data_IF_809998442225
#
_entry.id   IF_809998442225
#
_cell.length_a   1.000
_cell.length_b   1.000
_cell.length_c   1.000
_cell.angle_alpha   90.00
_cell.angle_beta   90.00
_cell.angle_gamma   90.00
#
_symmetry.space_group_name_H-M   'P 1'
#
loop_
_entity.id
_entity.type
_entity.pdbx_description
1 polymer ?
#
# COMPACT_ATOMS: atom_id res chain seq x y z
N UNK A 1 62.25 -38.29 9.80
CA UNK A 1 61.96 -39.65 9.31
C UNK A 1 61.00 -39.00 8.12
N UNK A 2 61.16 -39.64 6.80
CA UNK A 2 62.11 -40.35 6.13
C UNK A 2 62.21 -39.70 4.51
N UNK A 3 63.16 -39.72 4.17
CA UNK A 3 63.78 -40.80 3.49
C UNK A 3 63.03 -41.55 2.08
N UNK A 4 63.76 -41.16 0.72
CA UNK A 4 64.87 -41.13 -0.19
C UNK A 4 64.73 -41.63 -1.18
N UNK A 5 65.49 -41.41 -2.12
CA UNK A 5 66.18 -42.03 -3.35
C UNK A 5 65.85 -41.61 -4.71
N UNK A 6 66.53 -41.08 -5.27
CA UNK A 6 67.50 -41.16 -5.87
C UNK A 6 67.91 -41.80 -8.08
N UNK A 7 68.33 -41.23 -8.55
CA UNK A 7 69.16 -41.47 -9.24
C UNK A 7 68.40 -42.20 -10.68
N UNK A 8 68.51 -41.88 -11.92
CA UNK A 8 68.97 -41.85 -12.82
C UNK A 8 69.42 -41.12 -14.19
N UNK A 9 70.94 -40.77 -13.95
CA UNK A 9 71.54 -40.15 -15.24
C UNK A 9 71.30 -40.83 -16.29
N UNK A 10 71.41 -40.56 -17.36
CA UNK A 10 72.22 -40.65 -18.78
C UNK A 10 72.38 -39.46 -20.01
N UNK A 11 73.60 -39.60 -19.03
CA UNK A 11 74.14 -38.50 -20.66
C UNK A 11 74.38 -39.16 -22.01
N UNK A 12 74.10 -37.95 -22.68
CA UNK A 12 74.07 -38.20 -24.02
C UNK A 12 74.35 -37.26 -25.01
N UNK A 13 75.96 -36.63 -24.66
CA UNK A 13 76.36 -35.55 -25.63
C UNK A 13 76.10 -35.79 -26.96
N UNK A 14 75.46 -35.59 -27.78
CA UNK A 14 75.22 -35.10 -28.89
C UNK A 14 75.84 -34.09 -29.51
N UNK A 15 76.66 -33.92 -30.71
CA UNK A 15 76.98 -33.04 -31.19
C UNK A 15 76.06 -31.88 -32.13
N UNK A 16 76.50 -30.89 -31.97
CA UNK A 16 75.94 -29.27 -32.62
C UNK A 16 76.29 -30.42 -34.16
N UNK A 17 74.69 -29.78 -34.72
CA UNK A 17 74.62 -28.95 -36.53
C UNK A 17 73.95 -27.62 -36.33
N UNK A 18 74.55 -26.40 -36.54
CA UNK A 18 73.99 -25.34 -36.31
C UNK A 18 72.41 -25.75 -37.88
N UNK A 19 71.40 -25.68 -37.50
CA UNK A 19 70.31 -25.69 -38.73
C UNK A 19 70.33 -24.47 -38.90
N UNK A 20 70.39 -23.89 -39.58
CA UNK A 20 70.08 -23.01 -40.28
C UNK A 20 68.48 -22.14 -39.92
N UNK A 21 68.10 -21.16 -39.04
CA UNK A 21 67.38 -21.04 -38.16
C UNK A 21 66.97 -19.72 -39.89
N UNK A 22 66.19 -20.59 -40.88
CA UNK A 22 65.56 -19.75 -41.54
C UNK A 22 64.15 -19.16 -40.17
N UNK A 23 64.71 -17.93 -39.97
CA UNK A 23 63.36 -16.86 -39.67
C UNK A 23 62.14 -17.36 -40.89
N UNK A 24 61.45 -18.32 -41.21
CA UNK A 24 59.82 -17.96 -41.67
C UNK A 24 59.93 -17.13 -40.84
N UNK A 25 59.41 -16.01 -41.84
CA UNK A 25 58.29 -14.51 -40.89
C UNK A 25 57.33 -15.43 -40.85
N UNK A 26 57.32 -15.95 -39.14
CA UNK A 26 55.22 -16.30 -39.46
C UNK A 26 54.79 -14.72 -39.31
N UNK A 27 54.59 -14.48 -40.48
CA UNK A 27 53.26 -14.02 -41.20
C UNK A 27 52.27 -14.70 -40.22
N UNK A 28 51.68 -14.54 -38.83
CA UNK A 28 50.33 -14.75 -38.14
C UNK A 28 49.40 -14.86 -39.43
N UNK A 29 48.41 -15.65 -39.49
CA UNK A 29 47.67 -15.51 -40.33
C UNK A 29 46.60 -14.47 -40.19
N UNK A 30 47.44 -13.10 -40.81
CA UNK A 30 46.32 -11.68 -40.43
C UNK A 30 44.82 -12.06 -40.40
N UNK A 31 43.81 -13.23 -41.59
CA UNK A 31 42.90 -13.41 -41.12
C UNK A 31 42.44 -13.91 -40.33
N UNK A 32 43.18 -14.72 -39.23
CA UNK A 32 42.54 -15.56 -38.28
C UNK A 32 42.57 -14.73 -36.69
N UNK A 33 43.13 -13.61 -36.88
CA UNK A 33 43.16 -12.17 -35.93
C UNK A 33 42.19 -11.75 -36.13
N UNK A 34 42.01 -10.97 -37.58
CA UNK A 34 40.52 -10.22 -37.72
C UNK A 34 39.09 -11.09 -37.28
N UNK A 35 39.27 -12.22 -37.71
CA UNK A 35 37.60 -13.08 -37.75
C UNK A 35 38.20 -13.27 -36.36
N UNK A 36 39.09 -13.39 -35.39
CA UNK A 36 38.91 -14.06 -33.93
C UNK A 36 38.20 -12.14 -33.10
N UNK A 37 38.81 -11.31 -33.33
CA UNK A 37 38.48 -9.74 -33.08
C UNK A 37 37.17 -9.61 -33.79
N UNK A 38 36.71 -9.88 -34.76
CA UNK A 38 35.52 -9.73 -35.24
C UNK A 38 34.23 -10.94 -34.48
N UNK A 39 34.56 -12.12 -34.25
CA UNK A 39 33.97 -12.98 -33.51
C UNK A 39 33.62 -12.31 -31.68
N UNK A 40 34.82 -12.18 -31.32
CA UNK A 40 34.76 -11.81 -30.19
C UNK A 40 33.86 -10.15 -29.83
N UNK A 41 34.11 -9.13 -30.68
CA UNK A 41 32.56 -8.04 -30.93
C UNK A 41 31.44 -8.47 -30.63
N UNK A 42 31.11 -9.41 -32.02
CA UNK A 42 29.58 -10.04 -31.93
C UNK A 42 29.70 -10.58 -30.88
N UNK A 43 30.22 -11.06 -30.31
CA UNK A 43 29.87 -12.35 -28.91
C UNK A 43 29.75 -10.94 -27.95
N UNK A 44 30.34 -10.06 -27.81
CA UNK A 44 30.25 -8.86 -26.84
C UNK A 44 28.70 -8.45 -26.96
N UNK A 45 28.64 -7.76 -28.18
CA UNK A 45 27.33 -7.64 -28.71
C UNK A 45 26.17 -8.35 -28.14
N UNK A 46 26.20 -9.64 -28.44
CA UNK A 46 25.22 -11.03 -28.42
C UNK A 46 24.80 -10.81 -26.56
N UNK A 47 26.18 -10.55 -25.90
CA UNK A 47 26.11 -10.68 -24.50
C UNK A 47 24.85 -9.47 -24.02
N UNK A 48 25.68 -8.40 -24.43
CA UNK A 48 25.08 -6.89 -24.10
C UNK A 48 23.64 -7.24 -24.62
N UNK A 49 23.11 -7.43 -25.67
CA UNK A 49 21.65 -7.55 -26.37
C UNK A 49 20.85 -8.58 -25.15
N UNK A 50 21.46 -9.46 -24.88
CA UNK A 50 20.64 -10.51 -23.50
C UNK A 50 20.57 -9.75 -22.85
N UNK A 51 21.56 -9.15 -22.06
CA UNK A 51 21.16 -8.43 -20.73
C UNK A 51 20.44 -7.64 -20.98
N UNK A 52 20.34 -6.32 -21.96
CA UNK A 52 19.25 -5.32 -22.10
C UNK A 52 17.83 -6.53 -22.61
N UNK A 53 17.51 -7.14 -22.85
CA UNK A 53 16.51 -8.10 -22.94
C UNK A 53 15.79 -8.04 -21.72
N UNK A 54 16.46 -8.73 -20.82
CA UNK A 54 16.68 -9.05 -19.46
C UNK A 54 16.00 -7.65 -18.31
N UNK A 55 16.44 -6.67 -18.61
CA UNK A 55 16.38 -5.74 -18.15
C UNK A 55 15.11 -5.14 -19.05
N UNK A 56 14.61 -5.26 -20.18
CA UNK A 56 13.53 -4.71 -20.85
C UNK A 56 12.43 -5.73 -20.07
N UNK A 57 12.20 -6.68 -20.05
CA UNK A 57 11.14 -7.97 -19.61
C UNK A 57 11.26 -7.24 -18.24
N UNK A 58 12.37 -7.35 -17.12
CA UNK A 58 12.17 -6.78 -15.73
C UNK A 58 10.85 -5.45 -15.39
N UNK A 59 11.45 -4.52 -15.93
CA UNK A 59 10.85 -3.14 -16.21
C UNK A 59 9.52 -3.53 -16.56
N UNK A 60 9.21 -4.50 -17.54
CA UNK A 60 7.66 -4.78 -18.28
C UNK A 60 7.03 -5.00 -17.02
N UNK A 61 6.99 -6.25 -16.44
CA UNK A 61 6.97 -6.86 -15.12
C UNK A 61 6.64 -5.63 -13.92
N UNK A 62 7.57 -5.03 -14.10
CA UNK A 62 7.50 -3.98 -12.86
C UNK A 62 6.34 -2.87 -13.22
N UNK A 63 6.20 -2.31 -14.78
CA UNK A 63 5.28 -1.60 -14.92
C UNK A 63 3.44 -2.25 -15.22
N UNK A 64 3.62 -3.75 -15.16
CA UNK A 64 2.27 -4.55 -14.83
C UNK A 64 2.42 -4.28 -13.44
N UNK A 65 2.78 -4.97 -12.58
CA UNK A 65 2.99 -5.08 -11.18
C UNK A 65 2.37 -3.45 -10.70
N UNK A 66 3.04 -1.88 -11.17
CA UNK A 66 2.55 -0.92 -10.89
C UNK A 66 0.72 -0.83 -11.22
N UNK A 67 0.85 -1.08 -12.58
CA UNK A 67 -0.77 -1.05 -13.12
C UNK A 67 -1.75 -1.69 -12.08
N UNK A 68 -1.00 -3.14 -11.57
CA UNK A 68 -2.02 -3.85 -10.73
C UNK A 68 -2.43 -3.27 -9.30
N UNK A 69 -1.45 -2.94 -8.72
CA UNK A 69 -1.03 -2.11 -7.90
C UNK A 69 -2.22 -0.72 -7.16
N UNK A 70 -1.83 -0.36 -8.45
CA UNK A 70 -2.72 1.13 -9.04
C UNK A 70 -4.54 0.62 -9.15
N UNK A 71 -4.93 -0.33 -9.79
CA UNK A 71 -6.04 -0.45 -9.84
C UNK A 71 -6.23 -1.49 -8.78
N UNK A 72 -5.66 -2.38 -8.06
CA UNK A 72 -6.61 -2.90 -7.05
C UNK A 72 -6.76 -1.84 -5.93
N UNK A 73 -5.39 -0.48 -5.58
CA UNK A 73 -5.24 0.61 -4.68
C UNK A 73 -6.90 1.75 -5.32
N UNK A 74 -7.26 1.61 -6.45
CA UNK A 74 -8.45 2.55 -6.80
C UNK A 74 -9.72 2.13 -6.31
N UNK A 75 -9.53 0.51 -6.66
CA UNK A 75 -11.04 0.09 -6.15
C UNK A 75 -11.25 0.07 -4.88
N UNK A 76 -10.30 -0.18 -4.10
CA UNK A 76 -10.64 0.14 -2.57
C UNK A 76 -10.78 1.46 -1.83
N UNK A 77 -10.85 2.37 -2.23
CA UNK A 77 -11.76 3.71 -2.16
C UNK A 77 -12.33 4.38 -2.97
N UNK A 78 -12.76 3.41 -4.07
CA UNK A 78 -13.89 3.70 -4.78
C UNK A 78 -15.05 4.26 -4.17
N UNK A 79 -15.99 5.32 -4.62
CA UNK A 79 -16.58 6.27 -4.20
C UNK A 79 -16.91 6.67 -2.67
N UNK A 80 -15.42 6.73 -2.11
CA UNK A 80 -15.21 7.60 -1.01
C UNK A 80 -15.80 6.77 0.13
N UNK A 81 -15.78 5.02 -0.19
CA UNK A 81 -16.11 4.62 1.15
C UNK A 81 -15.43 4.44 2.63
N UNK A 82 -14.42 4.38 2.29
CA UNK A 82 -13.42 4.54 3.58
C UNK A 82 -13.46 6.34 4.27
N UNK A 83 -13.51 7.27 3.10
CA UNK A 83 -13.36 8.56 3.74
C UNK A 83 -14.95 8.56 4.72
N UNK A 84 -16.10 8.20 4.34
CA UNK A 84 -17.37 8.05 4.88
C UNK A 84 -17.26 7.74 6.39
N UNK A 85 -17.10 6.31 6.11
CA UNK A 85 -16.44 5.46 7.39
C UNK A 85 -15.82 6.53 8.35
N UNK A 86 -14.71 6.65 8.02
CA UNK A 86 -14.16 7.44 9.05
C UNK A 86 -14.76 8.68 9.47
N UNK A 87 -15.39 9.43 8.30
CA UNK A 87 -16.33 10.48 9.39
C UNK A 87 -17.37 9.84 10.35
N UNK A 88 -18.04 8.75 9.82
CA UNK A 88 -19.52 8.34 10.47
C UNK A 88 -18.91 7.87 12.00
N UNK A 89 -17.72 7.21 11.65
CA UNK A 89 -16.90 6.18 13.50
C UNK A 89 -16.80 8.05 14.21
N UNK A 90 -16.34 8.98 14.00
CA UNK A 90 -15.96 10.24 14.24
C UNK A 90 -17.31 10.89 15.09
N UNK A 91 -18.41 10.89 13.90
CA UNK A 91 -19.61 11.91 14.35
C UNK A 91 -19.90 10.94 14.79
N UNK A 92 -20.14 9.78 14.92
CA UNK A 92 -20.73 9.12 16.14
C UNK A 92 -19.93 8.88 17.62
N UNK A 93 -18.70 9.09 17.09
CA UNK A 93 -18.21 9.23 18.89
C UNK A 93 -18.57 10.08 19.29
N UNK A 94 -18.01 11.46 19.03
CA UNK A 94 -18.89 12.92 19.64
C UNK A 94 -20.44 12.73 19.52
N UNK A 95 -21.50 12.38 18.98
CA UNK A 95 -22.70 12.22 19.49
C UNK A 95 -22.84 11.18 20.68
N UNK A 96 -21.96 10.32 20.43
CA UNK A 96 -22.10 9.58 21.83
C UNK A 96 -21.73 10.02 23.27
N UNK A 97 -20.70 11.21 23.21
CA UNK A 97 -19.93 11.97 24.53
C UNK A 97 -20.86 12.78 24.37
N UNK A 98 -21.58 13.91 23.30
CA UNK A 98 -22.51 14.78 23.77
C UNK A 98 -23.70 14.38 24.18
N UNK A 99 -24.69 12.76 24.37
CA UNK A 99 -25.52 12.33 24.66
C UNK A 99 -25.29 12.61 26.28
N UNK A 100 -24.08 11.64 26.32
CA UNK A 100 -23.41 11.55 27.42
C UNK A 100 -23.91 12.70 28.59
N UNK A 101 -23.18 14.01 27.73
CA UNK A 101 -23.27 15.05 28.88
C UNK A 101 -24.50 15.71 29.19
N UNK A 102 -25.34 15.27 27.91
CA UNK A 102 -26.58 15.83 27.89
C UNK A 102 -27.51 14.83 29.43
N UNK A 103 -27.64 13.74 29.03
CA UNK A 103 -27.59 12.70 30.30
C UNK A 103 -27.13 13.33 31.75
N UNK A 104 -25.89 13.40 31.68
CA UNK A 104 -25.62 13.79 32.99
C UNK A 104 -25.71 15.33 33.40
N UNK A 105 -25.93 15.89 32.28
CA UNK A 105 -27.01 17.45 32.94
C UNK A 105 -29.04 17.71 32.96
N UNK A 106 -28.98 16.43 32.29
CA UNK A 106 -30.70 16.27 32.63
C UNK A 106 -30.95 15.58 33.59
N UNK A 107 -30.22 14.89 34.69
CA UNK A 107 -30.18 14.36 36.02
C UNK A 107 -29.89 15.30 37.03
N UNK A 108 -29.15 16.15 37.28
CA UNK A 108 -28.67 17.28 38.08
C UNK A 108 -29.43 18.66 37.67
N UNK A 109 -30.35 18.89 36.84
CA UNK A 109 -30.92 19.49 36.69
C UNK A 109 -32.82 19.54 36.57
N UNK A 110 -33.62 21.10 36.67
CA UNK A 110 -34.44 21.14 36.70
C UNK A 110 -35.31 20.46 35.47
N UNK A 111 -34.91 19.88 34.74
CA UNK A 111 -35.60 19.07 33.94
C UNK A 111 -35.12 17.43 34.21
N UNK A 112 -35.18 16.70 35.37
CA UNK A 112 -35.15 15.40 35.69
C UNK A 112 -36.08 14.93 35.01
N UNK A 113 -36.94 14.98 34.90
CA UNK A 113 -38.40 14.55 33.86
C UNK A 113 -38.09 14.18 32.64
N UNK A 114 -36.69 15.00 31.86
CA UNK A 114 -36.52 14.24 30.46
C UNK A 114 -35.04 12.97 31.02
N UNK A 115 -35.23 12.85 32.24
CA UNK A 115 -33.74 11.94 32.07
C UNK A 115 -33.69 10.77 31.39
N UNK A 116 -34.99 9.95 31.58
CA UNK A 116 -35.40 8.53 30.41
C UNK A 116 -34.95 9.20 29.45
N UNK A 117 -35.48 9.96 28.80
CA UNK A 117 -35.54 10.28 27.33
C UNK A 117 -33.73 10.56 27.11
N UNK A 118 -33.29 11.43 27.54
CA UNK A 118 -31.67 11.59 27.54
C UNK A 118 -31.21 10.36 27.79
N UNK A 119 -31.55 9.38 28.49
CA UNK A 119 -31.01 8.11 28.30
C UNK A 119 -31.21 7.21 27.23
N UNK A 120 -32.50 7.01 27.14
CA UNK A 120 -32.29 6.73 26.05
C UNK A 120 -31.64 7.11 24.36
N UNK A 121 -31.81 8.32 24.07
CA UNK A 121 -30.21 9.43 23.00
C UNK A 121 -29.12 8.40 22.83
N UNK A 122 -28.74 8.20 24.49
CA UNK A 122 -27.31 8.28 25.06
C UNK A 122 -27.29 6.29 24.12
N UNK A 123 -27.91 5.63 24.80
CA UNK A 123 -28.15 4.09 24.60
C UNK A 123 -28.12 4.27 23.00
N UNK A 124 -28.90 4.83 22.32
CA UNK A 124 -28.90 4.80 20.88
C UNK A 124 -27.66 5.03 20.33
N UNK A 125 -27.08 6.31 20.89
CA UNK A 125 -25.92 6.88 20.07
C UNK A 125 -24.70 5.34 20.21
N UNK A 126 -24.73 4.71 21.44
CA UNK A 126 -24.05 3.57 21.91
C UNK A 126 -24.28 2.69 20.76
N UNK A 127 -25.17 1.82 20.55
CA UNK A 127 -26.16 1.15 19.56
C UNK A 127 -25.49 1.44 18.12
N UNK A 128 -25.49 2.51 17.28
CA UNK A 128 -25.17 2.84 16.54
C UNK A 128 -23.48 3.08 16.58
N UNK A 129 -22.78 3.39 17.53
CA UNK A 129 -21.15 2.68 17.05
C UNK A 129 -20.97 1.45 16.68
N UNK A 130 -21.37 0.18 17.62
CA UNK A 130 -21.93 -1.03 17.11
C UNK A 130 -22.46 -1.17 16.02
N UNK A 131 -23.23 -0.70 14.93
CA UNK A 131 -23.64 -0.89 13.72
C UNK A 131 -22.47 -0.29 12.80
N UNK A 132 -22.00 0.65 13.58
CA UNK A 132 -21.05 1.62 12.31
C UNK A 132 -20.18 0.61 12.40
N UNK A 133 -19.28 -0.35 13.74
CA UNK A 133 -18.08 -0.96 13.55
C UNK A 133 -18.71 -2.25 12.13
N UNK A 134 -19.65 -2.85 12.59
CA UNK A 134 -20.03 -3.82 11.37
C UNK A 134 -20.30 -3.38 10.42
N UNK A 135 -20.67 -2.20 9.72
CA UNK A 135 -20.78 -1.75 8.83
C UNK A 135 -18.97 -1.80 8.05
N UNK A 136 -17.87 -1.73 9.06
CA UNK A 136 -16.62 -1.18 8.99
C UNK A 136 -16.34 -2.33 8.07
N UNK A 137 -16.56 -3.54 9.37
CA UNK A 137 -16.39 -5.38 8.98
C UNK A 137 -16.38 -5.98 7.83
N UNK A 138 -17.98 -5.08 7.23
CA UNK A 138 -18.73 -5.18 5.90
C UNK A 138 -17.88 -5.26 4.76
N UNK A 139 -17.04 -3.72 4.77
CA UNK A 139 -16.56 -2.92 4.06
C UNK A 139 -14.86 -3.82 3.92
N UNK A 140 -14.46 -4.30 4.91
CA UNK A 140 -13.23 -4.86 4.84
C UNK A 140 -13.20 -6.31 3.93
N UNK A 141 -14.53 -7.15 4.12
CA UNK A 141 -14.57 -8.21 3.75
C UNK A 141 -15.35 -7.76 1.94
N UNK A 142 -16.23 -6.66 2.26
CA UNK A 142 -16.07 -6.46 0.38
C UNK A 142 -14.76 -6.19 -0.09
N UNK A 143 -14.01 -5.26 0.40
CA UNK A 143 -12.55 -5.06 -0.44
C UNK A 143 -12.14 -6.40 -0.63
N UNK A 144 -11.56 -7.55 0.40
CA UNK A 144 -11.57 -8.76 0.12
C UNK A 144 -11.61 -9.57 -0.83
N UNK A 145 -12.94 -9.38 -1.40
CA UNK A 145 -13.41 -9.71 -2.47
C UNK A 145 -13.22 -9.37 -4.01
N UNK A 146 -12.91 -8.01 -3.74
CA UNK A 146 -12.93 -7.27 -5.32
C UNK A 146 -11.91 -7.22 -5.33
N UNK A 147 -10.49 -7.49 -4.33
CA UNK A 147 -9.04 -7.76 -4.57
C UNK A 147 -8.72 -8.78 -5.30
N UNK A 148 -9.19 -10.19 -4.68
CA UNK A 148 -9.59 -10.94 -4.88
C UNK A 148 -9.73 -11.55 -6.61
N UNK A 149 -10.88 -10.87 -7.00
CA UNK A 149 -11.78 -10.66 -7.94
C UNK A 149 -11.01 -10.43 -9.27
N UNK A 150 -10.15 -8.92 -8.66
CA UNK A 150 -9.14 -8.66 -9.58
C UNK A 150 -7.50 -9.18 -9.97
N UNK A 151 -7.39 -9.64 -8.62
CA UNK A 151 -6.20 -10.70 -8.87
C UNK A 151 -6.41 -11.87 -9.85
N UNK A 152 -7.40 -12.56 -9.54
CA UNK A 152 -8.12 -13.99 -10.17
C UNK A 152 -8.04 -13.80 -11.94
N UNK A 153 -8.52 -12.18 -12.06
CA UNK A 153 -8.65 -11.76 -13.48
C UNK A 153 -7.60 -11.83 -14.04
N UNK A 154 -6.28 -11.08 -12.96
CA UNK A 154 -5.35 -10.54 -13.93
C UNK A 154 -4.59 -11.76 -14.26
N UNK A 155 -4.51 -13.28 -13.06
CA UNK A 155 -3.90 -14.21 -13.27
C UNK A 155 -4.58 -15.23 -14.67
N UNK A 156 -5.51 -14.90 -15.05
CA UNK A 156 -6.09 -15.96 -15.80
C UNK A 156 -5.67 -15.25 -17.22
N UNK A 157 -5.84 -13.83 -17.56
CA UNK A 157 -5.28 -13.20 -18.48
C UNK A 157 -3.73 -13.65 -18.67
N UNK A 158 -2.98 -13.95 -18.06
CA UNK A 158 -1.62 -13.55 -18.10
C UNK A 158 -1.30 -15.14 -18.07
N UNK A 159 -1.44 -15.71 -19.90
CA UNK A 159 -1.35 -16.94 -20.13
C UNK A 159 0.25 -17.77 -19.84
N UNK A 160 0.52 -19.04 -20.09
CA UNK A 160 1.42 -19.21 -19.62
C UNK A 160 2.55 -19.38 -20.98
N UNK A 161 2.07 -18.57 -21.61
CA UNK A 161 2.99 -18.26 -23.23
C UNK A 161 4.22 -17.26 -22.59
N UNK A 162 5.03 -17.96 -23.46
CA UNK A 162 6.74 -17.46 -23.45
C UNK A 162 6.87 -15.95 -24.50
N UNK A 163 6.69 -14.72 -23.33
CA UNK A 163 6.88 -13.62 -23.82
C UNK A 163 7.82 -13.33 -24.74
N UNK A 164 9.31 -13.84 -24.22
CA UNK A 164 10.31 -13.62 -25.33
C UNK A 164 10.54 -15.32 -25.22
N UNK A 165 11.12 -15.55 -26.00
CA UNK A 165 11.65 -17.05 -26.86
C UNK A 165 12.92 -17.33 -27.31
N UNK A 166 14.22 -17.02 -26.66
CA UNK A 166 15.33 -17.25 -27.30
C UNK A 166 15.46 -18.84 -27.97
N UNK A 167 16.53 -19.80 -28.67
CA UNK A 167 17.00 -21.24 -28.26
C UNK A 167 17.22 -21.60 -26.77
N UNK A 168 17.96 -21.18 -25.70
CA UNK A 168 18.34 -21.21 -24.82
C UNK A 168 17.76 -20.64 -23.54
N UNK A 169 16.75 -19.70 -23.52
CA UNK A 169 16.44 -18.26 -22.69
C UNK A 169 14.63 -18.10 -23.21
N UNK A 170 13.87 -18.82 -22.05
CA UNK A 170 12.42 -18.10 -22.31
C UNK A 170 11.86 -17.23 -21.35
N UNK A 171 11.11 -16.46 -21.50
CA UNK A 171 10.88 -15.93 -19.89
C UNK A 171 9.18 -15.57 -20.39
N UNK A 172 8.65 -15.86 -18.93
CA UNK A 172 7.22 -15.92 -18.73
C UNK A 172 6.57 -14.48 -18.30
N UNK A 173 5.36 -13.83 -18.53
CA UNK A 173 4.64 -13.09 -17.92
C UNK A 173 5.08 -13.17 -16.39
N UNK A 174 4.34 -11.76 -15.97
CA UNK A 174 4.43 -11.65 -13.86
C UNK A 174 2.96 -12.17 -13.94
N UNK A 175 3.49 -13.07 -12.96
CA UNK A 175 2.56 -14.10 -12.25
C UNK A 175 2.23 -13.73 -10.76
N UNK A 176 0.78 -13.07 -9.99
CA UNK A 176 0.90 -12.65 -8.85
C UNK A 176 0.73 -13.60 -8.02
N UNK A 177 1.99 -13.66 -6.93
CA UNK A 177 2.29 -14.47 -6.17
C UNK A 177 1.74 -14.52 -4.67
N UNK A 178 1.55 -12.62 -4.72
CA UNK A 178 1.22 -12.25 -3.00
C UNK A 178 0.44 -11.24 -3.26
N UNK A 179 -0.48 -10.63 -2.50
CA UNK A 179 -0.74 -9.44 -2.65
C UNK A 179 -1.26 -9.60 -0.60
N UNK A 180 -0.72 -8.16 -0.54
CA UNK A 180 -0.90 -7.45 1.01
C UNK A 180 -2.00 -6.34 0.93
N UNK A 181 -2.76 -6.76 2.33
CA UNK A 181 -3.15 -5.21 2.44
C UNK A 181 -2.48 -4.30 3.49
N UNK A 182 -2.75 -3.22 3.79
CA UNK A 182 -2.54 -2.53 4.94
C UNK A 182 -2.45 -1.09 4.78
N UNK A 183 -1.88 -0.65 5.73
CA UNK A 183 -1.69 0.91 5.60
C UNK A 183 0.32 1.79 5.17
N UNK A 184 0.12 2.75 4.77
CA UNK A 184 0.88 3.40 5.39
C UNK A 184 1.67 4.15 6.41
N UNK A 185 2.65 4.34 7.59
CA UNK A 185 3.09 4.97 8.16
C UNK A 185 2.97 6.08 8.02
N UNK A 186 2.50 7.11 9.48
CA UNK A 186 2.34 8.12 9.37
C UNK A 186 1.60 9.20 8.51
N UNK A 187 0.44 8.48 8.03
CA UNK A 187 -0.10 9.03 7.32
C UNK A 187 -1.14 8.85 8.42
N UNK A 188 -1.86 10.53 7.84
CA UNK A 188 -3.50 11.34 9.12
C UNK A 188 -4.57 10.25 8.35
N UNK A 189 -5.20 10.91 9.14
CA UNK A 189 -6.93 10.53 8.60
C UNK A 189 -7.38 11.48 8.08
N UNK A 190 -8.75 11.48 6.84
CA UNK A 190 -9.34 12.15 6.59
C UNK A 190 -9.96 13.23 7.27
N UNK A 191 -10.14 12.93 8.59
CA UNK A 191 -11.23 13.33 9.36
C UNK A 191 -10.83 14.71 9.82
N UNK A 192 -11.24 16.16 10.27
CA UNK A 192 -10.60 17.14 11.18
C UNK A 192 -11.64 16.49 12.63
N UNK A 193 -10.68 16.94 13.44
CA UNK A 193 -10.69 17.09 15.27
C UNK A 193 -11.81 17.86 15.26
N UNK A 194 -12.94 17.89 15.75
CA UNK A 194 -14.18 19.07 16.33
C UNK A 194 -12.93 19.91 17.32
N UNK A 195 -13.30 21.01 18.05
CA UNK A 195 -13.29 22.09 18.96
C UNK A 195 -14.03 21.77 19.72
N UNK A 196 -15.84 21.77 19.44
CA UNK A 196 -16.73 21.63 20.14
C UNK A 196 -16.91 20.97 21.86
N UNK A 197 -16.11 20.60 21.99
CA UNK A 197 -16.16 19.77 22.87
C UNK A 197 -14.76 20.17 23.91
N UNK A 198 -14.42 21.03 24.52
CA UNK A 198 -13.03 21.07 25.31
C UNK A 198 -12.47 20.41 25.85
N UNK A 199 -13.24 19.43 26.67
CA UNK A 199 -13.27 18.43 27.79
C UNK A 199 -12.60 17.16 26.70
N UNK A 200 -13.43 16.67 25.70
CA UNK A 200 -12.54 15.80 24.64
C UNK A 200 -11.80 16.02 23.96
N UNK A 201 -11.39 17.42 23.56
CA UNK A 201 -10.91 18.26 22.80
C UNK A 201 -8.77 17.82 23.95
N UNK A 202 -8.58 18.61 25.17
CA UNK A 202 -7.92 18.26 25.84
C UNK A 202 -7.59 16.62 25.86
N UNK A 203 -8.52 15.71 25.93
CA UNK A 203 -8.25 14.54 26.34
C UNK A 203 -7.55 13.82 24.90
N UNK A 204 -8.18 14.34 24.17
CA UNK A 204 -8.00 13.61 22.54
C UNK A 204 -6.17 14.22 21.83
N UNK A 205 -5.86 15.29 22.91
CA UNK A 205 -4.56 15.60 22.60
C UNK A 205 -3.43 15.23 23.54
N UNK A 206 -4.22 14.76 24.49
CA UNK A 206 -3.11 13.99 25.63
C UNK A 206 -3.15 12.80 25.07
N UNK A 207 -4.04 12.13 24.83
CA UNK A 207 -3.80 10.83 24.12
C UNK A 207 -3.06 10.71 22.90
N UNK A 208 -2.78 11.86 22.04
CA UNK A 208 -2.13 11.98 20.66
C UNK A 208 -2.43 11.14 19.68
N UNK A 209 -4.44 11.65 19.42
CA UNK A 209 -5.17 11.11 18.58
C UNK A 209 -5.05 11.95 17.54
N UNK A 210 -4.44 13.36 17.73
CA UNK A 210 -4.65 14.51 16.94
C UNK A 210 -2.93 14.71 16.47
N UNK A 211 -3.03 14.89 15.25
CA UNK A 211 -1.47 15.61 15.10
C UNK A 211 -1.64 17.06 15.14
N UNK A 212 -0.36 17.55 15.85
CA UNK A 212 -0.71 19.04 16.34
C UNK A 212 0.21 19.58 14.49
N UNK A 213 -0.93 20.55 14.68
CA UNK A 213 -0.86 21.74 13.01
C UNK A 213 -1.47 21.14 11.85
N UNK A 214 -2.20 20.15 12.07
CA UNK A 214 -3.45 19.78 10.63
C UNK A 214 -4.76 19.50 11.49
N UNK A 215 -4.75 19.66 13.01
CA UNK A 215 -5.88 18.97 13.35
C UNK A 215 -6.53 18.15 12.74
N UNK A 216 -5.74 16.61 12.10
CA UNK A 216 -6.35 15.61 11.70
C UNK A 216 -6.14 14.38 12.72
N UNK A 217 -7.25 14.00 12.62
CA UNK A 217 -7.06 12.42 13.55
C UNK A 217 -5.75 11.86 12.97
N UNK A 218 -5.20 11.00 13.85
CA UNK A 218 -3.95 10.15 12.98
C UNK A 218 -4.83 8.56 12.39
N UNK A 219 -4.06 8.34 11.61
CA UNK A 219 -4.56 7.12 11.24
C UNK A 219 -4.66 5.35 11.41
N UNK A 220 -5.16 5.26 11.51
CA UNK A 220 -5.65 3.14 12.21
C UNK A 220 -5.38 3.40 13.44
N UNK A 221 -5.77 4.58 14.17
CA UNK A 221 -5.78 4.02 15.99
C UNK A 221 -7.31 3.81 16.33
N UNK A 222 -7.52 3.77 17.45
CA UNK A 222 -8.71 3.72 18.22
C UNK A 222 -9.01 4.71 19.35
N UNK A 223 -9.70 5.54 18.61
CA UNK A 223 -10.05 6.92 19.68
C UNK A 223 -11.08 6.54 20.39
N UNK A 224 -11.06 5.86 21.51
CA UNK A 224 -11.04 5.61 23.04
C UNK A 224 -11.98 7.05 23.49
N UNK A 225 -13.52 6.39 24.32
CA UNK A 225 -13.95 7.78 25.08
C UNK A 225 -13.24 8.07 26.50
N UNK A 226 -13.20 9.17 26.91
CA UNK A 226 -12.92 8.36 28.14
C UNK A 226 -14.36 7.56 28.96
N UNK A 227 -13.82 6.98 30.31
CA UNK A 227 -14.99 6.66 31.41
C UNK A 227 -16.32 7.48 31.02
N UNK A 228 -17.30 6.88 31.34
CA UNK A 228 -17.69 5.22 31.77
C UNK A 228 -17.63 4.77 30.09
N UNK A 229 -17.56 5.12 28.49
CA UNK A 229 -17.90 4.47 27.57
C UNK A 229 -16.44 4.02 27.09
N UNK A 230 -14.94 3.93 27.67
CA UNK A 230 -14.34 3.27 27.33
C UNK A 230 -14.42 2.18 26.43
N UNK A 231 -15.05 1.22 26.74
CA UNK A 231 -15.71 -0.01 26.39
C UNK A 231 -15.46 0.18 24.62
N UNK A 232 -16.41 1.19 23.91
CA UNK A 232 -16.60 1.81 22.92
C UNK A 232 -15.61 1.54 22.10
N UNK A 233 -15.45 0.66 20.96
CA UNK A 233 -14.17 0.99 19.79
C UNK A 233 -14.42 1.90 18.90
N UNK A 234 -13.61 3.19 18.32
CA UNK A 234 -13.67 4.13 17.07
C UNK A 234 -12.46 4.04 16.66
N UNK A 235 -12.43 2.97 15.62
CA UNK A 235 -11.50 2.51 14.84
C UNK A 235 -11.72 3.72 14.11
N UNK A 236 -10.44 4.57 13.64
CA UNK A 236 -10.02 5.41 12.82
C UNK A 236 -9.31 5.09 11.46
N UNK A 237 -9.28 5.14 10.35
CA UNK A 237 -8.42 4.42 9.53
C UNK A 237 -7.35 5.50 9.21
N UNK A 238 -6.21 5.23 8.37
CA UNK A 238 -5.57 6.44 7.76
C UNK A 238 -5.67 6.58 6.29
N UNK A 239 -6.34 7.72 5.71
CA UNK A 239 -6.74 8.18 4.76
C UNK A 239 -6.26 9.50 4.27
N UNK A 240 -5.31 10.13 3.33
CA UNK A 240 -5.33 11.20 2.88
C UNK A 240 -6.18 12.25 2.56
N UNK A 241 -6.12 13.05 3.45
CA UNK A 241 -6.91 14.17 3.85
C UNK A 241 -7.16 14.66 2.27
N UNK A 242 -8.63 15.99 2.13
CA UNK A 242 -8.32 16.43 0.84
C UNK A 242 -7.78 17.86 1.26
N UNK A 243 -6.87 18.33 0.20
CA UNK A 243 -6.05 19.21 0.44
C UNK A 243 -7.00 20.48 -1.01
N UNK A 244 -6.93 21.89 -0.07
CA UNK A 244 -7.65 22.72 -1.37
C UNK A 244 -9.34 21.98 -2.11
N UNK A 245 -9.74 21.23 -1.64
CA UNK A 245 -11.40 20.69 -2.08
C UNK A 245 -10.55 19.64 -2.79
N UNK A 246 -9.29 19.59 -3.46
CA UNK A 246 -8.76 18.17 -4.25
C UNK A 246 -8.45 17.03 -3.99
N UNK A 247 -9.01 15.69 -4.18
CA UNK A 247 -8.90 14.60 -4.03
C UNK A 247 -7.32 13.97 -4.32
N UNK A 248 -6.80 13.61 -3.02
CA UNK A 248 -5.36 13.38 -3.58
C UNK A 248 -5.57 11.97 -4.20
N UNK A 249 -4.98 11.63 -5.68
CA UNK A 249 -4.98 10.44 -6.44
C UNK A 249 -4.44 8.97 -5.91
N UNK A 250 -5.14 7.78 -6.28
CA UNK A 250 -4.29 6.87 -6.37
C UNK A 250 -2.56 6.66 -6.34
N UNK A 251 -1.59 5.93 -5.58
CA UNK A 251 -0.37 6.52 -6.09
C UNK A 251 0.16 5.55 -5.76
N UNK A 252 1.74 5.36 -6.35
CA UNK A 252 2.89 4.19 -5.94
C UNK A 252 2.69 4.77 -5.02
N UNK A 253 3.47 3.80 -3.95
CA UNK A 253 4.18 4.48 -2.79
C UNK A 253 5.62 3.57 -2.63
N UNK A 254 6.76 4.56 -1.84
CA UNK A 254 7.79 3.39 -1.11
C UNK A 254 7.37 2.06 -0.37
N UNK A 255 7.93 0.93 -1.03
CA UNK A 255 7.43 0.09 0.07
C UNK A 255 8.13 -0.05 1.62
N UNK A 256 9.06 1.07 1.93
CA UNK A 256 9.46 1.04 3.07
C UNK A 256 8.92 1.94 3.66
N UNK A 257 7.93 2.45 3.38
CA UNK A 257 6.62 3.19 4.22
C UNK A 257 5.64 2.84 4.74
N UNK A 258 5.54 1.05 3.65
CA UNK A 258 4.34 0.11 3.74
C UNK A 258 4.50 -0.66 5.11
N UNK A 259 3.32 -0.49 6.04
CA UNK A 259 2.70 -1.06 7.10
C UNK A 259 1.85 -2.24 6.91
N UNK A 260 3.15 -3.75 6.84
CA UNK A 260 1.92 -4.94 6.75
C UNK A 260 0.79 -5.03 7.61
N UNK A 261 -0.16 -5.10 6.97
CA UNK A 261 -1.77 -5.85 7.53
C UNK A 261 -1.67 -7.26 7.88
N UNK A 262 -2.41 -7.96 6.88
CA UNK A 262 -2.76 -8.83 6.23
C UNK A 262 -2.48 -9.60 5.12
N UNK A 263 -2.37 -10.71 4.48
CA UNK A 263 -3.11 -11.34 3.48
C UNK A 263 -3.82 -11.25 2.47
N UNK A 264 -3.98 -10.90 1.45
CA UNK A 264 -5.18 -10.97 0.68
C UNK A 264 -4.68 -12.21 -0.27
N UNK A 265 -3.74 -12.68 -1.11
CA UNK A 265 -3.53 -13.69 -1.72
C UNK A 265 -1.91 -14.11 -1.36
N UNK A 266 -1.67 -15.36 -1.40
CA UNK A 266 -0.81 -16.30 -0.85
C UNK A 266 -0.29 -17.29 -1.79
N UNK A 267 0.67 -17.00 -1.89
CA UNK A 267 1.30 -18.80 -2.92
C UNK A 267 0.32 -18.66 -3.92
N UNK A 268 -0.33 -17.99 -4.61
CA UNK A 268 -1.01 -17.93 -5.87
C UNK A 268 -2.30 -18.72 -5.20
N UNK A 269 -2.71 -18.15 -3.82
CA UNK A 269 -4.28 -18.66 -3.53
C UNK A 269 -5.08 -17.92 -3.06
N UNK A 270 -5.91 -17.23 -2.88
CA UNK A 270 -7.19 -16.07 -1.94
C UNK A 270 -6.91 -17.10 -0.57
N UNK A 271 -6.30 -15.96 0.27
CA UNK A 271 -6.35 -16.25 1.99
C UNK A 271 -7.35 -15.39 2.72
N UNK A 272 -7.95 -15.96 3.45
CA UNK A 272 -9.42 -15.25 4.29
C UNK A 272 -8.27 -14.45 5.78
N UNK A 273 -7.87 -13.41 5.98
CA UNK A 273 -7.75 -12.86 7.12
C UNK A 273 -8.67 -12.07 7.67
N UNK A 274 -8.60 -12.17 8.89
CA UNK A 274 -9.38 -11.32 9.70
C UNK A 274 -8.51 -9.77 9.85
N UNK A 275 -9.15 -8.87 9.17
CA UNK A 275 -8.71 -7.31 9.70
C UNK A 275 -8.84 -6.76 10.55
N UNK A 276 -8.24 -5.80 11.68
CA UNK A 276 -8.55 -4.75 12.65
C UNK A 276 -8.85 -3.45 12.03
N UNK A 277 -8.34 -3.23 11.06
CA UNK A 277 -8.70 -1.46 10.28
C UNK A 277 -9.15 -1.75 8.51
N UNK A 278 -9.57 -0.90 8.11
CA UNK A 278 -10.12 -1.03 6.60
C UNK A 278 -8.22 -0.73 6.03
N UNK A 279 -7.90 -1.51 5.42
CA UNK A 279 -6.29 -1.50 4.72
C UNK A 279 -7.01 -0.36 3.53
N UNK A 280 -5.60 0.72 3.26
CA UNK A 280 -5.35 1.83 2.57
C UNK A 280 -4.11 1.79 1.64
N UNK A 281 -3.52 1.15 2.22
CA UNK A 281 -2.40 0.23 0.86
C UNK A 281 -2.21 -0.84 0.09
N UNK A 282 -2.16 -1.17 -0.69
CA UNK A 282 -1.95 -2.92 -1.37
C UNK A 282 -0.40 -2.84 -1.62
N UNK A 283 0.07 -3.63 -1.58
CA UNK A 283 1.46 -4.45 -2.04
C UNK A 283 1.11 -5.84 -2.70
N UNK A 284 1.62 -5.58 -4.10
CA UNK A 284 1.63 -6.88 -4.62
C UNK A 284 2.80 -7.66 -5.30
N UNK A 285 3.00 -8.90 -5.14
CA UNK A 285 4.31 -9.58 -5.43
C UNK A 285 4.08 -10.12 -6.46
N UNK A 286 4.71 -10.20 -7.06
CA UNK A 286 4.43 -10.92 -8.66
C UNK A 286 6.08 -11.86 -9.07
N UNK A 287 5.89 -12.74 -9.51
CA UNK A 287 6.89 -13.67 -10.25
C UNK A 287 6.85 -13.36 -11.08
N UNK A 288 8.10 -13.75 -11.71
CA UNK A 288 8.39 -13.85 -13.37
C UNK A 288 9.52 -14.74 -13.52
N UNK A 289 8.85 -16.01 -13.80
CA UNK A 289 9.21 -17.32 -14.15
C UNK A 289 10.36 -17.03 -15.46
N UNK A 290 12.11 -17.30 -15.49
CA UNK A 290 12.68 -17.50 -16.41
C UNK A 290 13.40 -18.97 -16.73
N UNK A 291 13.34 -19.20 -17.68
CA UNK A 291 13.58 -20.89 -18.43
C UNK A 291 14.96 -20.61 -19.02
N UNK A 292 16.21 -21.65 -18.61
CA UNK A 292 17.62 -21.47 -18.99
C UNK A 292 17.75 -22.41 -19.43
N UNK A 293 18.91 -23.07 -20.05
CA UNK A 293 19.47 -24.22 -20.32
C UNK A 293 19.49 -24.85 -18.88
N UNK A 294 20.43 -24.03 -18.44
CA UNK A 294 20.97 -24.76 -17.04
C UNK A 294 20.32 -24.45 -16.02
N UNK A 295 19.07 -24.50 -15.71
CA UNK A 295 18.28 -24.41 -14.88
C UNK A 295 16.61 -22.93 -14.86
N UNK A 296 15.73 -23.32 -14.18
CA UNK A 296 14.62 -22.21 -14.14
C UNK A 296 15.09 -21.02 -12.89
N UNK A 297 15.03 -19.93 -13.01
CA UNK A 297 15.51 -18.62 -12.09
C UNK A 297 13.82 -18.01 -12.23
N UNK A 298 14.02 -17.40 -10.75
CA UNK A 298 12.83 -16.64 -10.43
C UNK A 298 12.98 -15.14 -10.36
N UNK A 299 12.23 -14.16 -10.98
CA UNK A 299 12.47 -13.02 -10.30
C UNK A 299 11.28 -12.81 -10.03
N UNK A 300 11.35 -11.96 -8.68
CA UNK A 300 10.38 -11.01 -7.63
C UNK A 300 10.18 -9.97 -8.02
N UNK A 301 9.04 -9.55 -8.06
CA UNK A 301 8.54 -7.97 -8.27
C UNK A 301 7.70 -7.59 -7.88
N UNK A 302 8.17 -6.40 -7.07
CA UNK A 302 7.08 -5.71 -6.07
C UNK A 302 6.61 -4.41 -6.04
N UNK A 303 5.44 -4.13 -5.77
CA UNK A 303 4.93 -2.88 -6.15
C UNK A 303 3.88 -2.50 -5.19
N UNK A 304 3.93 -1.47 -4.95
CA UNK A 304 3.22 -0.45 -3.50
C UNK A 304 2.66 0.42 -3.92
N UNK A 305 0.72 0.50 -3.54
CA UNK A 305 0.10 1.71 -4.07
C UNK A 305 -0.71 2.35 -2.88
N UNK A 306 -1.04 3.30 -2.95
CA UNK A 306 -1.82 3.80 -1.96
C UNK A 306 -3.61 4.08 -3.08
N UNK A 307 -4.42 3.98 -1.66
CA UNK A 307 -5.74 4.64 -2.68
C UNK A 307 -6.04 5.83 -2.68
N UNK A 308 -6.93 6.20 -3.50
CA UNK A 308 -7.35 7.54 -3.48
C UNK A 308 -7.38 7.98 -1.64
N UNK A 309 -7.53 9.41 -1.89
CA UNK A 309 -7.65 10.11 -0.27
C UNK A 309 -9.21 10.17 -0.64
N UNK A 310 -9.81 10.81 0.30
CA UNK A 310 -11.33 11.32 0.69
C UNK A 310 -11.85 12.34 -0.15
N UNK A 311 -13.30 12.06 -0.46
CA UNK A 311 -13.85 13.63 -0.84
C UNK A 311 -14.32 14.43 0.02
N UNK A 312 -13.40 15.59 -0.60
CA UNK A 312 -14.32 16.71 0.55
C UNK A 312 -15.79 16.58 0.96
N UNK A 313 -15.90 16.74 2.42
CA UNK A 313 -17.65 17.18 2.45
C UNK A 313 -17.62 18.11 2.43
N UNK A 314 -18.91 18.29 1.17
CA UNK A 314 -20.13 19.44 0.68
C UNK A 314 -19.92 20.11 1.76
N UNK A 315 -19.42 21.31 1.77
CA UNK A 315 -19.60 22.61 2.76
C UNK A 315 -20.95 22.18 3.51
N UNK A 316 -21.30 22.36 4.47
CA UNK A 316 -22.78 22.16 4.98
C UNK A 316 -23.41 23.79 5.14
N UNK A 317 -23.93 24.21 4.72
CA UNK A 317 -24.28 25.10 3.82
C UNK A 317 -23.18 26.09 3.34
N UNK A 318 -23.24 26.64 1.77
CA UNK A 318 -22.44 27.64 1.09
C UNK A 318 -22.73 28.82 2.42
N UNK A 319 -21.58 29.47 2.56
CA UNK A 319 -21.28 30.60 3.45
C UNK A 319 -22.66 31.18 2.91
N UNK A 320 -23.67 31.22 3.86
CA UNK A 320 -24.80 32.33 3.57
C UNK A 320 -24.17 33.75 4.53
N UNK A 321 -23.09 34.26 3.59
CA UNK A 321 -22.25 35.20 3.99
C UNK A 321 -23.82 36.63 4.51
N UNK A 322 -23.32 36.85 5.50
CA UNK A 322 -23.62 38.45 5.92
C UNK A 322 -25.45 38.48 5.34
N UNK A 323 -26.09 37.36 5.70
CA UNK A 323 -27.75 38.08 5.57
C UNK A 323 -28.25 38.71 6.91
N UNK A 324 -27.62 39.18 7.61
CA UNK A 324 -28.06 39.76 8.64
C UNK A 324 -28.86 41.04 8.16
N UNK A 325 -29.82 40.30 7.45
CA UNK A 325 -31.36 41.16 7.42
C UNK A 325 -32.49 40.33 7.39
N UNK A 326 -32.32 39.12 8.42
CA UNK A 326 -33.93 38.35 8.92
C UNK A 326 -33.93 39.31 10.33
N UNK A 327 -34.77 41.17 10.18
CA UNK A 327 -35.24 41.00 11.18
C UNK A 327 -36.50 40.51 11.62
N UNK A 328 -36.25 39.95 12.80
CA UNK A 328 -37.53 39.16 13.35
C UNK A 328 -38.22 40.59 13.73
N UNK A 329 -39.44 40.70 13.48
CA UNK A 329 -40.35 41.55 13.69
C UNK A 329 -41.06 41.10 14.98
N UNK A 330 -40.48 41.49 16.27
CA UNK A 330 -41.28 40.98 17.71
C UNK A 330 -40.99 42.02 18.63
N UNK A 331 -41.79 43.22 18.29
CA UNK A 331 -42.55 44.18 19.56
C UNK A 331 -44.03 43.37 19.79
N UNK A 332 -43.51 42.15 21.16
CA UNK A 332 -44.60 41.82 21.88
C UNK A 332 -44.80 43.49 22.76
N UNK A 333 -46.23 43.74 22.19
CA UNK A 333 -46.94 45.33 23.43
C UNK A 333 -47.58 44.47 24.16
N UNK A 334 -47.14 44.59 25.76
CA UNK A 334 -47.99 44.40 26.70
C UNK A 334 -49.37 45.22 26.85
N UNK A 335 -50.46 44.47 26.85
CA UNK A 335 -51.61 44.85 27.22
C UNK A 335 -52.25 44.64 28.59
N UNK A 336 -51.64 45.27 29.73
CA UNK A 336 -52.80 45.44 31.06
C UNK A 336 -54.23 45.56 30.70
#
# INVERSE_FOLDING_TARGET
MSAENTVLQKSKRRTLKPLKRAQRRQSGNMLTMTLLCVGLLLAVCMIGFAFYLLLSEQKRGQTEADKLALEISKSMNENDRIGQINNLVVRNRELVYASRLTANTTVNSNLSFCAPLAQQLLDEASSGSVEIDKERKTQITLQQKRIKDIVERYNMHTQNVATFSLPWWKTYGLQVFQVNGGSLRDVQSNVEHTEIYDDLNIEDRRAKYVQPGSNLYMGNINAKLPTPDNNLDFKITSLPAPVEKLIAPARLANPEIFHFGNLFFDNGKAVVQSFDQIPTAVQVVGRMDVQMREGNQRVQIGSTALTNGAQPIPDAFPDIGNQNQFQLPVKWSNAN
#
